data_IF_607176212203
#
_entry.id   IF_607176212203
#
_cell.length_a   1.000
_cell.length_b   1.000
_cell.length_c   1.000
_cell.angle_alpha   90.00
_cell.angle_beta   90.00
_cell.angle_gamma   90.00
#
_symmetry.space_group_name_H-M   'P 1'
#
loop_
_entity.id
_entity.type
_entity.pdbx_description
1 polymer ?
#
# COMPACT_ATOMS: atom_id res chain seq x y z
N UNK A 1 -10.02 14.91 4.28
CA UNK A 1 -9.43 15.09 3.36
C UNK A 1 -9.12 13.07 2.96
N UNK A 2 -8.93 12.77 1.64
CA UNK A 2 -8.66 11.56 1.59
C UNK A 2 -7.10 11.64 1.26
N UNK A 3 -6.22 10.97 2.55
CA UNK A 3 -4.96 11.05 2.09
C UNK A 3 -4.36 9.81 1.15
N UNK A 4 -4.00 10.98 -0.05
CA UNK A 4 -3.76 9.87 -1.44
C UNK A 4 -2.02 9.43 -0.89
N UNK A 5 -1.63 8.40 -1.04
CA UNK A 5 -0.13 7.91 -0.46
C UNK A 5 -0.12 7.50 -2.61
N UNK A 6 0.90 7.89 -2.69
CA UNK A 6 1.74 6.95 -4.26
C UNK A 6 3.09 6.42 -3.81
N UNK A 7 3.44 4.71 -3.80
CA UNK A 7 3.95 4.31 -3.49
C UNK A 7 5.21 4.08 -4.75
N UNK A 8 5.74 4.06 -4.70
CA UNK A 8 6.58 3.54 -6.04
C UNK A 8 7.68 2.59 -5.49
N UNK A 9 7.58 1.53 -5.81
CA UNK A 9 9.15 0.32 -5.61
C UNK A 9 9.92 -0.01 -6.69
N UNK A 10 10.95 0.97 -7.19
CA UNK A 10 11.77 0.85 -8.19
C UNK A 10 12.88 -0.38 -7.56
N UNK A 11 12.85 -1.29 -8.62
CA UNK A 11 13.73 -2.33 -8.48
C UNK A 11 15.42 -1.71 -8.86
N UNK A 12 16.44 -1.95 -7.98
CA UNK A 12 17.66 -1.71 -8.22
C UNK A 12 18.37 -2.93 -8.76
N UNK A 13 18.76 -2.47 -10.33
CA UNK A 13 19.05 -3.79 -11.45
C UNK A 13 18.89 -4.87 -11.79
N UNK A 14 19.41 -5.53 -11.07
CA UNK A 14 19.17 -6.76 -10.67
C UNK A 14 17.65 -7.56 -10.48
N UNK A 15 16.45 -6.65 -9.31
CA UNK A 15 15.89 -7.28 -9.15
C UNK A 15 14.43 -7.55 -10.04
N UNK A 16 14.11 -8.67 -10.53
CA UNK A 16 13.06 -8.30 -10.95
C UNK A 16 11.37 -8.61 -11.00
N UNK A 17 11.23 -7.96 -9.73
CA UNK A 17 10.27 -8.51 -8.93
C UNK A 17 9.62 -6.98 -9.11
N UNK A 18 7.87 -7.27 -9.59
CA UNK A 18 6.85 -6.05 -9.45
C UNK A 18 6.62 -5.12 -8.09
N UNK A 19 6.22 -4.20 -8.11
CA UNK A 19 6.12 -3.78 -6.55
C UNK A 19 4.84 -4.71 -5.81
N UNK A 20 3.82 -5.09 -6.60
CA UNK A 20 2.99 -5.93 -6.24
C UNK A 20 3.43 -7.50 -5.94
N UNK A 21 4.63 -7.83 -6.36
CA UNK A 21 5.17 -9.22 -5.91
C UNK A 21 6.19 -8.99 -4.97
N UNK A 22 6.99 -7.98 -4.68
CA UNK A 22 7.33 -6.84 -3.44
C UNK A 22 6.22 -7.07 -1.91
N UNK A 23 5.33 -6.49 -2.35
CA UNK A 23 4.34 -6.83 -1.15
C UNK A 23 3.79 -7.52 -1.02
N UNK A 24 3.48 -9.03 -1.93
CA UNK A 24 3.65 -10.40 -1.20
C UNK A 24 4.37 -10.78 -0.37
N UNK A 25 5.58 -10.50 -1.05
CA UNK A 25 7.15 -11.11 -0.13
C UNK A 25 6.97 -10.16 1.29
N UNK A 26 6.78 -9.21 1.49
CA UNK A 26 6.95 -8.64 2.61
C UNK A 26 5.81 -9.33 3.17
N UNK A 27 4.43 -9.52 2.93
CA UNK A 27 3.74 -10.17 3.29
C UNK A 27 3.40 -11.70 4.11
N UNK A 28 4.52 -12.02 2.98
CA UNK A 28 5.19 -14.13 4.00
C UNK A 28 5.84 -13.72 4.47
N UNK A 29 6.97 -12.46 4.41
CA UNK A 29 8.20 -12.45 5.52
C UNK A 29 7.64 -11.43 7.23
N UNK A 30 6.81 -11.10 6.92
CA UNK A 30 6.35 -10.24 8.17
C UNK A 30 5.10 -11.21 8.85
N UNK A 31 5.45 -11.53 10.30
CA UNK A 31 4.51 -11.99 11.17
C UNK A 31 3.16 -11.18 11.17
N UNK A 32 2.87 -10.01 11.10
CA UNK A 32 2.02 -8.86 11.62
C UNK A 32 1.11 -8.78 10.08
N UNK A 33 1.86 -9.35 8.85
CA UNK A 33 0.90 -8.66 7.63
C UNK A 33 0.57 -9.85 6.86
N UNK A 34 -0.54 -9.92 6.23
CA UNK A 34 -1.00 -11.11 5.66
C UNK A 34 -1.61 -10.92 4.20
N UNK A 35 -1.20 -11.39 3.02
CA UNK A 35 -1.77 -11.08 1.91
C UNK A 35 -2.96 -11.53 1.75
N UNK A 36 -4.37 -11.02 1.46
CA UNK A 36 -5.57 -11.40 1.23
C UNK A 36 -5.69 -11.98 -0.52
N UNK A 37 -5.96 -12.83 -1.09
CA UNK A 37 -5.70 -13.30 -1.92
C UNK A 37 -6.78 -13.47 -3.13
N UNK A 38 -8.20 -13.28 -2.15
CA UNK A 38 -8.85 -13.75 -2.47
C UNK A 38 -10.04 -12.13 -2.67
N UNK A 39 -9.31 -11.24 -1.53
CA UNK A 39 -9.74 -9.58 -1.36
C UNK A 39 -9.12 -9.11 -2.84
N UNK A 40 -7.74 -9.30 -3.08
CA UNK A 40 -7.22 -8.62 -3.83
C UNK A 40 -7.41 -8.90 -5.58
N UNK A 41 -7.87 -9.88 -5.63
CA UNK A 41 -8.90 -10.64 -6.83
C UNK A 41 -9.91 -9.78 -7.26
N UNK A 42 -10.73 -9.24 -6.17
CA UNK A 42 -11.85 -8.54 -6.27
C UNK A 42 -11.87 -7.23 -6.44
N UNK A 43 -10.78 -6.27 -5.42
CA UNK A 43 -10.59 -5.34 -5.80
C UNK A 43 -10.11 -4.81 -7.22
N UNK A 44 -8.99 -5.62 -7.68
CA UNK A 44 -8.62 -5.53 -8.72
C UNK A 44 -9.36 -5.63 -9.25
N UNK A 45 -10.46 -6.36 -10.04
CA UNK A 45 -11.87 -6.47 -10.62
C UNK A 45 -12.41 -5.08 -10.96
N UNK A 46 -12.67 -4.67 -9.53
CA UNK A 46 -13.60 -3.56 -9.40
C UNK A 46 -13.09 -2.48 -9.75
N UNK A 47 -11.52 -2.21 -9.80
CA UNK A 47 -10.52 -0.89 -9.84
C UNK A 47 -10.33 -1.45 -11.45
N UNK A 48 -10.63 -2.53 -12.22
CA UNK A 48 -9.84 -2.79 -13.70
C UNK A 48 -8.61 -2.22 -13.64
N UNK A 49 -7.63 -2.66 -12.71
CA UNK A 49 -6.30 -2.75 -12.70
C UNK A 49 -5.35 -3.28 -11.91
N UNK A 50 -4.50 -4.38 -11.84
CA UNK A 50 -3.96 -5.09 -11.16
C UNK A 50 -3.61 -4.28 -9.45
N UNK A 51 -4.22 -5.37 -8.63
CA UNK A 51 -3.95 -4.37 -7.13
C UNK A 51 -3.57 -5.65 -6.03
N UNK A 52 -3.16 -5.20 -4.60
CA UNK A 52 -3.36 -6.15 -4.10
C UNK A 52 -3.76 -5.66 -2.43
N UNK A 53 -4.15 -6.69 -1.46
CA UNK A 53 -4.42 -6.13 0.00
C UNK A 53 -3.85 -6.95 0.65
N UNK A 54 -3.30 -6.43 1.78
CA UNK A 54 -2.66 -6.19 2.79
C UNK A 54 -3.62 -6.75 4.02
N UNK A 55 -3.44 -6.88 4.65
CA UNK A 55 -4.19 -7.24 6.06
C UNK A 55 -2.97 -6.99 7.62
N UNK A 56 -3.70 -6.00 7.83
CA UNK A 56 -2.29 -5.64 8.90
C UNK A 56 -3.27 -6.69 10.82
N UNK A 57 -2.44 -6.86 11.23
CA UNK A 57 -2.61 -7.48 12.63
C UNK A 57 -2.22 -6.82 13.47
N UNK A 58 -2.91 -5.89 14.33
CA UNK A 58 -2.57 -5.15 15.32
C UNK A 58 -2.31 -6.10 16.73
N UNK A 59 -1.65 -6.68 17.05
CA UNK A 59 -0.73 -7.73 18.26
C UNK A 59 -1.78 -7.49 19.45
N UNK A 60 -2.17 -6.23 19.75
CA UNK A 60 -2.86 -5.64 20.44
C UNK A 60 -4.58 -6.09 20.50
N UNK A 61 -5.19 -6.90 19.74
CA UNK A 61 -6.36 -7.48 19.59
C UNK A 61 -7.50 -6.35 19.26
N UNK A 62 -6.70 -5.09 19.17
CA UNK A 62 -7.99 -4.55 19.05
C UNK A 62 -8.87 -4.06 17.68
N UNK A 63 -8.64 -4.16 16.44
CA UNK A 63 -8.49 -4.11 15.21
C UNK A 63 -7.56 -4.71 14.12
N UNK A 64 -8.28 -5.63 13.20
CA UNK A 64 -7.54 -5.32 12.05
C UNK A 64 -7.89 -4.15 11.15
N UNK A 65 -6.64 -4.17 10.56
CA UNK A 65 -6.51 -2.87 9.46
C UNK A 65 -5.93 -3.24 7.85
N UNK A 66 -6.83 -3.15 7.30
CA UNK A 66 -6.92 -3.67 5.60
C UNK A 66 -5.68 -2.44 4.77
N UNK A 67 -5.21 -2.39 4.00
CA UNK A 67 -4.12 -1.47 3.23
C UNK A 67 -4.40 -2.01 1.82
N UNK A 68 -5.27 -1.39 0.87
CA UNK A 68 -5.20 -1.90 -0.74
C UNK A 68 -3.97 -1.12 -1.43
N UNK A 69 -3.69 -1.69 -2.15
CA UNK A 69 -2.79 -0.90 -3.11
C UNK A 69 -2.97 -1.51 -4.68
N UNK A 70 -3.46 -0.79 -5.44
CA UNK A 70 -3.60 -0.37 -6.92
C UNK A 70 -2.55 0.15 -7.54
N UNK A 71 -2.46 -0.74 -8.96
CA UNK A 71 -1.47 -0.24 -9.87
C UNK A 71 -1.89 1.49 -10.53
N UNK A 72 -1.12 2.27 -10.58
CA UNK A 72 -0.68 3.80 -11.34
C UNK A 72 -0.07 3.92 -12.56
N UNK A 73 0.17 3.32 -13.20
CA UNK A 73 0.67 3.50 -14.80
C UNK A 73 0.51 4.69 -15.02
N UNK A 74 -0.51 5.58 -14.81
CA UNK A 74 0.22 7.09 -15.22
C UNK A 74 0.62 8.29 -14.17
N UNK A 75 1.05 7.65 -13.20
CA UNK A 75 1.83 8.22 -12.07
C UNK A 75 3.09 8.88 -12.69
N UNK A 76 4.06 9.94 -12.05
CA UNK A 76 5.51 9.93 -12.23
C UNK A 76 6.15 8.74 -12.50
N UNK A 77 5.99 7.87 -12.02
CA UNK A 77 6.86 6.65 -11.61
C UNK A 77 5.86 5.66 -12.52
N UNK A 78 5.13 5.53 -13.48
CA UNK A 78 4.73 4.47 -14.09
C UNK A 78 4.16 3.22 -13.80
N UNK A 79 4.67 2.22 -13.93
CA UNK A 79 4.33 0.76 -13.60
C UNK A 79 4.92 0.65 -12.50
N UNK A 80 5.77 1.35 -11.65
CA UNK A 80 6.36 1.14 -10.39
C UNK A 80 5.16 1.85 -9.47
N UNK A 81 4.41 2.66 -9.61
CA UNK A 81 3.44 3.37 -8.87
C UNK A 81 2.41 2.37 -8.52
N UNK A 82 2.18 2.62 -7.49
CA UNK A 82 0.83 2.50 -6.65
C UNK A 82 0.29 2.88 -5.77
N UNK A 83 -1.08 2.73 -5.91
CA UNK A 83 -1.67 3.85 -5.16
C UNK A 83 -1.98 3.15 -3.70
N UNK A 84 -1.94 3.27 -2.60
CA UNK A 84 -2.27 3.00 -1.06
C UNK A 84 -3.56 3.67 -0.96
N UNK A 85 -4.55 3.18 -0.07
CA UNK A 85 -5.48 3.53 0.41
C UNK A 85 -5.62 2.26 2.11
N UNK A 86 -5.81 3.35 2.76
CA UNK A 86 -6.57 2.33 4.18
C UNK A 86 -8.21 1.81 4.04
N UNK A 87 -8.36 0.83 3.70
CA UNK A 87 -9.24 0.05 4.00
C UNK A 87 -10.23 -0.07 6.00
N UNK A 88 -11.07 0.81 5.95
CA UNK A 88 -11.76 0.47 7.11
C UNK A 88 -12.14 -0.78 7.47
N UNK A 89 -12.31 -1.26 8.76
CA UNK A 89 -12.62 -2.55 8.97
C UNK A 89 -14.49 -2.21 8.85
N UNK A 90 -15.13 -2.99 8.33
CA UNK A 90 -16.68 -2.71 8.30
C UNK A 90 -17.11 -3.16 10.03
N UNK A 91 -16.21 -3.71 10.58
CA UNK A 91 -16.81 -3.39 12.60
C UNK A 91 -16.07 -2.44 13.29
N UNK A 92 -15.88 -1.13 12.33
CA UNK A 92 -14.82 -0.39 13.63
C UNK A 92 -15.84 0.69 13.90
N UNK A 93 -16.11 1.15 15.35
CA UNK A 93 -16.78 1.91 16.18
C UNK A 93 -16.93 3.15 15.59
N UNK A 94 -15.96 3.74 14.58
CA UNK A 94 -15.95 4.80 14.01
C UNK A 94 -15.00 5.15 13.25
N UNK A 95 -15.32 5.67 12.05
CA UNK A 95 -14.00 6.05 11.05
C UNK A 95 -12.80 6.42 11.82
N UNK A 96 -11.81 6.16 10.94
CA UNK A 96 -10.68 6.50 11.27
C UNK A 96 -10.52 7.87 10.29
N UNK A 97 -9.99 8.81 11.45
CA UNK A 97 -9.77 10.46 10.99
C UNK A 97 -8.45 10.61 9.99
N UNK A 98 -8.05 11.44 9.65
CA UNK A 98 -7.30 11.70 8.72
C UNK A 98 -5.35 11.42 9.54
N UNK A 99 -5.37 11.83 10.15
CA UNK A 99 -4.41 11.39 11.40
C UNK A 99 -4.26 10.25 11.77
N UNK A 100 -5.21 9.49 11.87
CA UNK A 100 -5.10 7.86 11.99
C UNK A 100 -4.79 6.70 10.78
N UNK A 101 -5.33 7.58 9.25
CA UNK A 101 -4.76 6.98 8.38
C UNK A 101 -3.56 7.27 8.01
N UNK A 102 -3.11 8.21 8.74
CA UNK A 102 -1.45 8.86 7.96
C UNK A 102 -0.82 7.65 9.13
N UNK A 103 -1.02 7.85 10.15
CA UNK A 103 0.15 6.86 11.22
C UNK A 103 0.01 5.57 11.02
N UNK A 104 -1.34 5.17 10.34
CA UNK A 104 -1.45 3.52 9.32
C UNK A 104 -0.53 3.32 8.41
N UNK A 105 -0.37 4.56 7.77
CA UNK A 105 -0.04 4.28 6.21
C UNK A 105 2.06 4.28 6.53
N UNK A 106 1.92 5.25 7.54
CA UNK A 106 3.58 5.77 8.15
C UNK A 106 4.22 4.55 8.64
N UNK A 107 3.30 3.76 9.25
CA UNK A 107 3.71 2.70 9.93
C UNK A 107 3.98 1.08 9.30
N UNK A 108 3.07 1.31 8.16
CA UNK A 108 3.63 0.21 7.09
C UNK A 108 4.74 0.64 5.89
N UNK A 109 4.75 1.66 6.20
CA UNK A 109 6.09 2.04 5.25
C UNK A 109 7.46 2.64 5.38
N UNK A 110 7.62 2.32 7.47
CA UNK A 110 8.53 1.94 8.07
C UNK A 110 8.80 0.03 7.89
N UNK A 111 7.94 -0.68 8.34
CA UNK A 111 7.82 -2.06 8.29
C UNK A 111 8.64 -2.09 6.74
N UNK A 112 7.81 -1.58 5.79
CA UNK A 112 8.44 -2.20 4.26
C UNK A 112 9.47 -1.78 4.24
N UNK A 113 10.18 -0.66 4.55
CA UNK A 113 11.46 0.03 4.64
C UNK A 113 12.14 -1.01 5.63
N UNK A 114 12.32 -1.28 6.54
CA UNK A 114 12.75 -2.43 7.13
C UNK A 114 13.10 -3.42 6.35
N UNK A 115 12.08 -4.31 5.90
CA UNK A 115 12.05 -5.59 4.99
C UNK A 115 13.04 -5.34 3.96
N UNK A 116 12.68 -4.11 3.23
CA UNK A 116 13.93 -3.80 2.26
C UNK A 116 15.45 -3.69 2.49
N UNK A 117 15.57 -3.22 3.34
CA UNK A 117 17.01 -3.01 4.05
C UNK A 117 17.56 -4.50 4.65
N UNK A 118 16.70 -4.99 5.11
CA UNK A 118 17.09 -6.61 5.46
C UNK A 118 17.28 -7.66 4.50
N UNK A 119 16.88 -7.21 3.06
CA UNK A 119 17.06 -7.87 2.11
C UNK A 119 18.08 -7.37 1.46
N UNK A 120 18.75 -6.45 1.62
CA UNK A 120 20.17 -5.70 0.93
C UNK A 120 19.50 -4.73 0.00
N UNK A 121 18.84 -4.17 0.40
CA UNK A 121 18.00 -2.79 -0.74
C UNK A 121 17.70 -3.01 -2.33
N UNK A 122 16.82 -4.75 -2.45
CA UNK A 122 16.95 -5.34 -3.43
C UNK A 122 15.67 -4.05 -4.40
N UNK A 123 15.42 -3.04 -3.96
CA UNK A 123 13.95 -1.88 -4.19
C UNK A 123 14.07 -0.72 -3.60
N UNK A 124 14.15 0.41 -4.18
CA UNK A 124 14.26 1.31 -3.51
C UNK A 124 12.46 2.06 -3.50
N UNK A 125 12.35 2.70 -1.80
CA UNK A 125 10.49 3.13 -1.97
C UNK A 125 10.97 4.22 -1.97
N UNK A 126 10.32 4.61 -2.91
CA UNK A 126 9.60 6.31 -3.32
C UNK A 126 8.40 5.95 -2.70
N UNK A 127 7.76 7.43 -2.32
CA UNK A 127 6.61 7.60 -1.14
C UNK A 127 6.15 9.08 -1.57
N UNK A 128 5.33 9.66 -2.56
CA UNK A 128 4.83 11.06 -2.64
C UNK A 128 3.19 10.82 -2.03
N UNK A 129 3.21 11.68 -1.17
CA UNK A 129 1.94 12.39 -0.82
C UNK A 129 1.61 13.35 -1.45
N UNK A 130 0.30 13.04 -1.62
CA UNK A 130 -0.60 14.23 -2.39
C UNK A 130 -2.11 14.76 -1.78
N UNK A 131 -2.11 15.76 -1.69
CA UNK A 131 -3.57 15.91 -1.09
C UNK A 131 -4.65 15.57 -1.95
N UNK A 132 -5.58 15.62 -1.96
CA UNK A 132 -7.01 15.02 -2.47
C UNK A 132 -7.32 16.27 -3.83
N UNK A 133 -6.61 17.17 -3.08
CA UNK A 133 -6.77 18.70 -3.96
C UNK A 133 -6.10 18.54 -5.04
N UNK A 134 -6.33 17.47 -6.34
CA UNK A 134 -5.36 17.69 -7.24
C UNK A 134 -6.55 17.41 -8.31
N UNK A 135 -7.59 17.18 -8.39
CA UNK A 135 -8.54 17.09 -9.73
C UNK A 135 -9.25 18.74 -9.37
N UNK A 136 -8.46 20.14 -9.94
CA UNK A 136 -8.36 21.08 -9.98
C UNK A 136 -8.36 21.48 -11.66
N UNK A 137 -9.67 21.14 -12.72
CA UNK A 137 -9.80 22.02 -13.92
C UNK A 137 -8.71 21.55 -14.80
N UNK A 138 -9.41 20.77 -15.76
CA UNK A 138 -9.34 20.70 -17.82
C UNK A 138 -9.90 21.78 -17.74
N UNK A 139 -9.59 23.04 -18.31
CA UNK A 139 -9.97 24.13 -18.96
C UNK A 139 -10.08 23.86 -20.41
#
# INVERSE_FOLDING_TARGET
>A
MDLIIDVALAPTDDAKLTPLEVLRDFAYASPSWHYLEDASRHYAGEKGREACILRHHVLDGSTDVDLAFSSRPDAPMGKQALHLTVIEPGEAEREFDAEERDEIAEHFLEHLRAHLDAQGRHADLHVERGDAEGVKGEA
#
